data_IF_819420989550
#
_entry.id   IF_819420989550
#
_cell.length_a   1.000
_cell.length_b   1.000
_cell.length_c   1.000
_cell.angle_alpha   90.00
_cell.angle_beta   90.00
_cell.angle_gamma   90.00
#
_symmetry.space_group_name_H-M   'P 1'
#
loop_
_entity.id
_entity.type
_entity.pdbx_description
1 polymer ?
#
# COMPACT_ATOMS: atom_id res chain seq x y z
N UNK A 1 1.36 -9.21 -14.56
CA UNK A 1 0.70 -10.74 -14.84
C UNK A 1 1.09 -11.58 -13.76
N UNK A 2 2.18 -12.09 -13.20
CA UNK A 2 2.15 -12.89 -11.85
C UNK A 2 1.90 -12.62 -11.24
N UNK A 3 1.40 -11.05 -10.45
CA UNK A 3 0.57 -11.03 -9.61
C UNK A 3 -0.79 -11.27 -9.57
N UNK A 4 -1.26 -10.83 -10.87
CA UNK A 4 -2.93 -11.08 -10.82
C UNK A 4 -2.87 -12.31 -10.71
N UNK A 5 -2.01 -13.21 -11.23
CA UNK A 5 -2.92 -14.73 -11.24
C UNK A 5 -2.42 -15.17 -9.95
N UNK A 6 -1.72 -14.95 -9.50
CA UNK A 6 -1.21 -15.09 -7.77
C UNK A 6 -2.74 -14.39 -6.88
N UNK A 7 -2.57 -13.24 -7.15
CA UNK A 7 -4.29 -12.86 -6.05
C UNK A 7 -5.56 -13.70 -6.66
N UNK A 8 -5.16 -14.16 -8.19
CA UNK A 8 -6.67 -14.59 -8.15
C UNK A 8 -6.65 -16.34 -7.85
N UNK A 9 -5.29 -16.89 -7.86
CA UNK A 9 -5.71 -18.45 -6.88
C UNK A 9 -5.97 -18.65 -5.86
N UNK A 10 -5.59 -17.15 -4.74
CA UNK A 10 -5.54 -16.92 -3.29
C UNK A 10 -6.92 -16.53 -3.18
N UNK A 11 -7.61 -15.94 -3.71
CA UNK A 11 -9.03 -15.46 -3.80
C UNK A 11 -9.93 -16.67 -4.06
N UNK A 12 -9.39 -17.68 -4.98
CA UNK A 12 -10.30 -18.91 -5.14
C UNK A 12 -10.15 -19.75 -4.24
N UNK A 13 -9.27 -20.17 -3.26
CA UNK A 13 -8.41 -21.04 -2.53
C UNK A 13 -9.45 -20.32 -1.30
N UNK A 14 -9.65 -18.86 -1.17
CA UNK A 14 -10.12 -18.34 0.10
C UNK A 14 -11.90 -18.74 -0.04
N UNK A 15 -12.35 -18.68 -0.98
CA UNK A 15 -13.88 -18.91 -1.38
C UNK A 15 -14.12 -19.94 -1.18
N UNK A 16 -13.66 -21.37 -1.76
CA UNK A 16 -13.66 -22.68 -1.93
C UNK A 16 -13.60 -23.11 -0.39
N UNK A 17 -12.93 -22.68 0.69
CA UNK A 17 -12.40 -23.21 1.76
C UNK A 17 -13.20 -22.31 3.07
N UNK A 18 -13.19 -20.98 3.29
CA UNK A 18 -13.86 -20.19 3.75
C UNK A 18 -15.33 -20.34 3.29
N UNK A 19 -15.91 -20.28 2.03
CA UNK A 19 -17.15 -20.04 1.62
C UNK A 19 -17.19 -18.58 1.22
N UNK A 20 -18.37 -18.10 0.73
CA UNK A 20 -18.27 -16.89 -0.10
C UNK A 20 -18.65 -15.76 0.97
N UNK A 21 -19.76 -16.05 2.19
CA UNK A 21 -19.84 -15.18 2.98
C UNK A 21 -18.67 -14.96 4.15
N UNK A 22 -18.23 -15.63 4.57
CA UNK A 22 -16.97 -15.39 5.21
C UNK A 22 -15.33 -14.63 4.66
N UNK A 23 -15.77 -15.25 3.20
CA UNK A 23 -14.44 -14.33 1.98
C UNK A 23 -14.77 -12.82 2.23
N UNK A 24 -16.27 -13.19 2.02
CA UNK A 24 -16.84 -11.04 2.13
C UNK A 24 -16.53 -10.63 3.05
N UNK A 25 -16.95 -11.28 4.11
CA UNK A 25 -16.70 -10.54 5.53
C UNK A 25 -15.62 -10.20 6.44
N UNK A 26 -14.68 -11.10 6.08
CA UNK A 26 -13.28 -11.02 6.24
C UNK A 26 -12.50 -9.89 5.80
N UNK A 27 -11.75 -8.50 6.27
CA UNK A 27 -10.82 -8.08 5.47
C UNK A 27 -9.61 -8.16 5.27
N UNK A 28 -9.54 -9.57 5.44
CA UNK A 28 -8.26 -10.61 4.99
C UNK A 28 -8.63 -11.51 5.37
N UNK A 29 -8.99 -11.78 3.80
CA UNK A 29 -9.79 -13.72 4.07
C UNK A 29 -8.08 -14.49 3.85
N UNK A 30 -7.28 -14.05 3.50
CA UNK A 30 -5.87 -15.22 3.08
C UNK A 30 -5.12 -15.21 4.82
N UNK A 31 -5.41 -14.45 5.47
CA UNK A 31 -5.36 -14.55 6.65
C UNK A 31 -6.18 -15.46 7.62
N UNK A 32 -7.54 -15.01 7.66
CA UNK A 32 -8.67 -16.30 8.06
C UNK A 32 -8.63 -17.90 7.36
N UNK A 33 -8.16 -17.48 6.22
CA UNK A 33 -7.66 -19.29 5.30
C UNK A 33 -6.65 -19.99 6.29
N UNK A 34 -5.30 -19.32 6.44
CA UNK A 34 -4.62 -19.71 7.31
C UNK A 34 -4.87 -20.19 8.70
N UNK A 35 -5.42 -19.64 9.60
CA UNK A 35 -6.50 -19.77 10.83
C UNK A 35 -7.01 -21.21 10.27
N UNK A 36 -7.92 -21.26 9.42
CA UNK A 36 -8.73 -22.12 9.70
C UNK A 36 -7.98 -23.54 9.47
N UNK A 37 -6.87 -23.86 8.60
CA UNK A 37 -6.30 -24.93 8.04
C UNK A 37 -4.97 -25.07 9.02
N UNK A 38 -5.08 -24.47 10.33
CA UNK A 38 -4.39 -24.65 11.61
C UNK A 38 -4.97 -25.19 12.55
N UNK A 39 -6.57 -25.81 12.14
CA UNK A 39 -7.09 -26.43 13.71
C UNK A 39 -6.33 -27.97 13.77
N UNK A 40 -5.46 -28.55 13.43
CA UNK A 40 -4.87 -29.50 14.31
C UNK A 40 -3.57 -29.37 14.31
N UNK A 41 -3.17 -29.58 15.91
CA UNK A 41 -1.60 -29.23 16.69
C UNK A 41 -0.68 -29.53 15.86
N UNK A 42 -0.42 -29.89 14.82
CA UNK A 42 0.79 -29.68 13.46
C UNK A 42 0.68 -28.84 12.93
N UNK A 43 -0.19 -27.83 12.39
CA UNK A 43 -0.14 -26.68 11.56
C UNK A 43 -0.37 -25.89 11.92
N UNK A 44 -1.35 -25.19 13.63
CA UNK A 44 -0.33 -24.19 14.20
C UNK A 44 0.81 -23.19 14.00
N UNK A 45 1.89 -24.04 13.71
CA UNK A 45 2.77 -23.28 13.84
C UNK A 45 2.99 -22.27 12.64
N UNK A 46 1.83 -22.49 11.25
CA UNK A 46 2.43 -22.08 10.07
C UNK A 46 1.19 -20.77 9.94
N UNK A 47 0.57 -20.78 10.86
CA UNK A 47 -0.05 -19.07 11.14
C UNK A 47 0.76 -18.29 11.74
N UNK A 48 1.32 -19.00 12.70
CA UNK A 48 2.95 -17.63 12.99
C UNK A 48 3.61 -17.08 12.04
N UNK A 49 4.54 -18.09 11.14
CA UNK A 49 5.13 -17.92 10.25
C UNK A 49 4.30 -16.62 9.19
N UNK A 50 3.20 -17.19 8.48
CA UNK A 50 2.59 -16.08 7.67
C UNK A 50 2.39 -14.62 8.15
N UNK A 51 2.36 -14.88 9.84
CA UNK A 51 1.70 -13.42 10.48
C UNK A 51 3.44 -12.64 10.22
N UNK A 52 3.81 -13.38 10.73
CA UNK A 52 5.48 -12.99 10.64
C UNK A 52 6.20 -11.93 9.67
N UNK A 53 5.64 -13.12 8.43
CA UNK A 53 6.23 -12.46 6.64
C UNK A 53 4.89 -11.09 6.38
N UNK A 54 4.23 -11.20 7.11
CA UNK A 54 3.36 -10.00 7.10
C UNK A 54 3.52 -8.94 7.52
N UNK A 55 4.29 -9.05 8.64
CA UNK A 55 4.72 -7.82 9.32
C UNK A 55 5.98 -7.89 8.09
N UNK A 56 6.92 -8.40 8.26
CA UNK A 56 7.85 -7.92 7.40
C UNK A 56 7.24 -6.90 6.13
N UNK A 57 6.66 -7.59 5.32
CA UNK A 57 6.19 -7.25 4.17
C UNK A 57 5.78 -5.54 4.53
N UNK A 58 4.37 -5.67 5.51
CA UNK A 58 4.11 -4.40 5.66
C UNK A 58 5.30 -3.19 6.53
N UNK A 59 6.35 -3.42 7.05
CA UNK A 59 7.44 -2.90 7.74
C UNK A 59 8.10 -2.30 6.66
N UNK A 60 8.70 -3.23 5.99
CA UNK A 60 8.91 -2.98 4.32
C UNK A 60 8.32 -2.14 3.51
N UNK A 61 7.14 -2.76 3.52
CA UNK A 61 6.85 -1.00 2.62
C UNK A 61 6.65 0.38 3.65
N UNK A 62 6.18 0.10 4.06
CA UNK A 62 6.24 1.31 5.63
C UNK A 62 7.56 2.34 5.18
N UNK A 63 8.82 1.70 4.91
CA UNK A 63 9.88 2.10 5.37
C UNK A 63 10.22 2.61 3.51
N UNK A 64 9.43 1.86 2.22
CA UNK A 64 9.29 2.98 1.29
C UNK A 64 8.86 3.84 1.34
N UNK A 65 7.59 3.89 1.14
CA UNK A 65 6.87 4.69 1.47
C UNK A 65 7.21 5.93 2.22
N UNK A 66 7.56 6.01 3.06
CA UNK A 66 7.97 6.95 4.26
C UNK A 66 9.83 7.41 3.59
N UNK A 67 10.32 6.90 2.98
CA UNK A 67 11.55 7.00 2.37
C UNK A 67 11.37 7.47 1.08
N UNK A 68 10.49 7.27 0.17
CA UNK A 68 9.61 8.10 -1.00
C UNK A 68 9.16 9.61 -0.43
N UNK A 69 8.38 9.66 1.02
CA UNK A 69 7.67 11.24 1.01
C UNK A 69 8.63 11.78 1.45
N UNK A 70 9.91 11.42 2.10
CA UNK A 70 11.21 12.32 2.73
C UNK A 70 11.53 12.65 1.59
N UNK A 71 12.55 12.07 0.50
CA UNK A 71 12.66 12.23 -0.88
C UNK A 71 11.97 13.40 -1.47
N UNK A 72 11.25 12.89 -1.58
CA UNK A 72 10.19 13.70 -2.65
C UNK A 72 9.75 15.24 -1.84
N UNK A 73 9.77 15.05 -0.35
CA UNK A 73 9.88 16.95 0.00
C UNK A 73 11.50 17.75 0.00
N UNK A 74 12.27 16.61 0.17
CA UNK A 74 13.70 17.14 -0.40
C UNK A 74 13.69 17.21 -1.87
N UNK A 75 13.56 17.09 -2.36
CA UNK A 75 13.26 17.44 -3.75
C UNK A 75 12.55 18.48 -4.25
N UNK A 76 11.48 19.26 -3.77
CA UNK A 76 10.43 20.19 -3.59
C UNK A 76 10.78 21.07 -2.90
N UNK A 77 11.59 20.76 -1.76
CA UNK A 77 12.66 22.12 -1.25
C UNK A 77 13.96 22.41 -1.75
N UNK A 78 14.16 21.73 -2.67
CA UNK A 78 15.90 21.30 -3.30
C UNK A 78 16.97 21.56 -1.93
N UNK A 79 16.46 20.63 -1.24
CA UNK A 79 17.50 20.13 -0.11
C UNK A 79 19.12 19.02 -0.39
N UNK A 80 19.65 19.70 -0.55
CA UNK A 80 20.79 18.41 -0.49
C UNK A 80 21.05 17.06 0.13
N UNK A 81 19.92 17.47 1.03
CA UNK A 81 20.43 16.07 1.97
C UNK A 81 18.46 16.05 2.73
N UNK A 82 18.59 14.63 2.57
CA UNK A 82 17.60 14.44 2.86
C UNK A 82 17.22 13.68 4.87
N UNK A 83 18.45 13.78 4.78
CA UNK A 83 18.63 13.65 6.52
C UNK A 83 17.56 14.26 7.63
N UNK A 84 17.95 15.62 6.85
CA UNK A 84 17.60 16.44 8.08
C UNK A 84 15.61 16.49 8.45
N UNK A 85 14.63 15.91 7.37
CA UNK A 85 13.63 15.81 7.56
C UNK A 85 13.03 14.41 7.94
N UNK A 86 13.55 13.76 7.61
CA UNK A 86 13.63 12.70 8.13
C UNK A 86 13.00 12.44 9.72
N UNK A 87 13.50 13.43 10.56
CA UNK A 87 13.26 13.11 12.19
C UNK A 87 11.94 13.76 12.31
N UNK A 88 11.84 15.39 11.91
CA UNK A 88 10.21 16.13 11.76
C UNK A 88 9.55 15.39 10.95
N UNK A 89 9.85 14.89 9.90
CA UNK A 89 8.42 14.05 9.43
C UNK A 89 8.06 12.75 9.96
N UNK A 90 9.00 12.29 10.37
CA UNK A 90 8.61 10.87 11.50
C UNK A 90 7.84 11.40 12.66
N UNK A 91 8.00 12.91 13.38
CA UNK A 91 7.31 12.75 14.16
C UNK A 91 5.94 12.75 14.01
N UNK A 92 5.57 13.67 12.44
CA UNK A 92 4.32 14.13 12.07
C UNK A 92 3.23 13.11 11.54
N UNK A 93 4.46 12.11 11.38
CA UNK A 93 3.78 10.70 10.74
C UNK A 93 3.05 10.33 12.08
N UNK A 94 4.09 9.90 12.95
CA UNK A 94 3.11 9.46 14.52
C UNK A 94 2.06 9.90 14.96
N UNK A 95 1.89 11.46 14.60
CA UNK A 95 1.13 12.26 15.75
C UNK A 95 -0.22 11.74 14.50
N UNK A 96 -0.08 12.19 13.29
CA UNK A 96 -0.93 11.77 12.09
C UNK A 96 -1.76 10.56 12.25
N UNK A 97 -0.97 9.28 12.75
CA UNK A 97 -0.95 8.06 13.11
C UNK A 97 -2.65 8.02 14.16
N UNK A 98 -2.06 8.54 15.03
CA UNK A 98 -2.98 9.22 15.84
C UNK A 98 -4.55 9.69 16.03
N UNK A 99 -4.47 10.56 15.09
CA UNK A 99 -5.29 11.43 14.94
C UNK A 99 -6.33 10.80 13.67
N UNK A 100 -5.85 10.62 12.26
CA UNK A 100 -6.30 9.56 11.31
C UNK A 100 -7.07 8.12 11.92
N UNK A 101 -6.52 7.35 12.53
CA UNK A 101 -6.84 5.83 12.95
C UNK A 101 -7.17 6.09 14.63
N UNK A 102 -7.64 6.80 15.08
CA UNK A 102 -7.93 6.57 16.57
C UNK A 102 -8.10 5.22 17.19
N UNK A 103 -9.29 4.60 16.21
CA UNK A 103 -9.59 3.54 16.51
C UNK A 103 -10.34 2.79 15.14
N UNK A 104 -10.34 1.00 15.31
CA UNK A 104 -10.41 0.41 14.41
C UNK A 104 -11.82 0.50 13.52
N UNK A 105 -12.65 1.32 14.45
CA UNK A 105 -13.98 1.33 13.54
C UNK A 105 -13.99 2.90 12.25
N UNK A 106 -12.83 3.50 12.74
CA UNK A 106 -12.50 4.76 11.97
C UNK A 106 -11.71 4.51 11.12
N UNK A 107 -10.97 3.56 11.30
CA UNK A 107 -10.11 2.69 10.05
C UNK A 107 -11.88 2.21 8.86
N UNK A 108 -12.50 1.37 9.36
CA UNK A 108 -13.45 0.56 8.25
C UNK A 108 -14.04 1.75 7.83
N UNK A 109 -14.90 2.78 8.22
CA UNK A 109 -15.23 4.05 7.60
C UNK A 109 -14.15 4.96 6.40
N UNK A 110 -13.29 5.09 7.15
CA UNK A 110 -12.25 5.93 6.26
C UNK A 110 -12.10 5.51 5.06
N UNK A 111 -11.64 3.96 5.14
CA UNK A 111 -11.68 2.96 3.97
C UNK A 111 -12.99 2.81 2.59
N UNK A 112 -13.87 3.11 3.33
CA UNK A 112 -15.14 2.72 2.50
C UNK A 112 -15.94 4.45 2.18
N UNK A 113 -14.97 5.50 2.83
CA UNK A 113 -15.61 6.57 2.49
C UNK A 113 -14.48 7.87 1.62
N UNK A 114 -12.84 7.63 2.22
CA UNK A 114 -12.15 8.72 2.06
C UNK A 114 -11.10 7.94 1.24
N UNK A 115 -10.76 6.81 1.33
CA UNK A 115 -9.54 6.25 0.23
C UNK A 115 -10.02 6.04 -0.88
N UNK A 116 -11.59 6.01 -1.58
CA UNK A 116 -11.75 5.56 -3.02
C UNK A 116 -11.60 6.99 -3.61
N UNK A 117 -12.11 8.52 -3.21
CA UNK A 117 -11.50 9.51 -3.58
C UNK A 117 -10.08 10.29 -3.63
N UNK A 118 -9.73 9.64 -2.28
CA UNK A 118 -8.12 9.74 -2.61
C UNK A 118 -7.22 9.10 -3.51
N UNK A 119 -7.48 8.02 -3.39
CA UNK A 119 -7.21 7.36 -4.53
C UNK A 119 -6.90 7.66 -5.84
N UNK A 120 -7.99 8.10 -6.14
CA UNK A 120 -8.56 8.74 -7.27
C UNK A 120 -7.79 10.27 -7.87
N UNK A 121 -7.27 10.78 -6.82
CA UNK A 121 -6.69 11.90 -6.89
C UNK A 121 -5.04 11.87 -7.30
N UNK A 122 -4.86 11.00 -6.92
CA UNK A 122 -2.66 10.71 -7.31
C UNK A 122 -3.05 9.34 -8.31
N UNK A 123 -4.23 8.42 -8.28
CA UNK A 123 -3.92 7.16 -9.49
C UNK A 123 -4.90 7.59 -10.85
N UNK A 124 -5.55 8.69 -10.59
CA UNK A 124 -6.46 9.17 -12.26
C UNK A 124 -6.15 10.39 -12.18
N UNK A 125 -6.17 11.30 -11.45
CA UNK A 125 -5.90 12.86 -11.98
C UNK A 125 -4.54 13.40 -12.50
N UNK A 126 -3.71 12.73 -11.15
CA UNK A 126 -1.91 13.58 -11.71
C UNK A 126 -1.74 12.75 -13.07
N UNK A 127 -1.81 11.20 -13.16
CA UNK A 127 -1.55 10.82 -14.79
C UNK A 127 -2.07 11.63 -16.22
N UNK A 128 -3.97 11.64 -15.48
CA UNK A 128 -4.50 12.67 -16.68
C UNK A 128 -3.53 14.17 -16.87
N UNK A 129 -3.22 14.66 -15.54
CA UNK A 129 -3.32 16.42 -15.66
C UNK A 129 -1.49 16.07 -16.74
N UNK A 130 -0.42 15.43 -16.41
CA UNK A 130 0.19 15.56 -17.15
C UNK A 130 0.31 14.54 -18.28
N UNK A 131 -0.09 13.91 -18.74
CA UNK A 131 -1.45 13.83 -20.57
C UNK A 131 -1.88 14.59 -20.98
N UNK A 132 -2.70 15.53 -20.20
CA UNK A 132 -3.11 16.81 -20.93
C UNK A 132 -1.99 18.04 -21.38
N UNK A 133 -0.34 18.11 -19.98
CA UNK A 133 0.42 19.03 -19.97
C UNK A 133 1.32 18.49 -21.38
N UNK A 134 1.17 17.10 -21.08
CA UNK A 134 2.14 16.52 -22.60
C UNK A 134 1.73 17.00 -24.33
N UNK A 135 0.01 17.00 -23.87
CA UNK A 135 -0.43 17.33 -25.21
C UNK A 135 -0.43 18.74 -25.70
N UNK A 136 -0.12 19.34 -24.92
CA UNK A 136 0.00 20.97 -24.90
C UNK A 136 1.66 21.52 -25.13
N UNK A 137 2.26 20.42 -24.81
CA UNK A 137 3.70 20.81 -24.81
C UNK A 137 4.45 20.25 -26.43
N UNK A 138 5.43 21.33 -27.33
CA UNK A 138 5.68 21.44 -28.67
C UNK A 138 6.71 20.00 -28.19
N UNK A 139 6.72 19.03 -29.35
CA UNK A 139 7.52 18.19 -29.24
C UNK A 139 8.85 18.59 -28.84
N UNK A 140 9.48 18.31 -27.43
CA UNK A 140 11.16 18.43 -27.60
C UNK A 140 11.90 17.47 -28.26
N UNK A 141 12.85 18.10 -29.14
CA UNK A 141 13.66 17.48 -30.12
C UNK A 141 14.27 16.08 -29.32
N UNK A 142 14.23 15.26 -29.44
CA UNK A 142 14.77 14.13 -29.05
C UNK A 142 16.35 14.75 -28.59
N UNK A 143 16.93 14.34 -27.69
CA UNK A 143 18.55 14.16 -27.12
C UNK A 143 18.44 12.99 -27.28
N UNK A 144 19.83 13.10 -28.60
CA UNK A 144 20.52 11.92 -28.67
C UNK A 144 21.99 12.37 -27.86
N UNK A 145 21.36 11.29 -26.85
CA UNK A 145 22.21 11.31 -25.38
C UNK A 145 23.41 9.60 -25.80
N UNK A 146 23.62 9.42 -26.61
CA UNK A 146 24.78 8.73 -27.51
C UNK A 146 25.84 9.91 -28.58
N UNK A 147 26.90 10.35 -28.45
CA UNK A 147 28.17 11.10 -28.76
C UNK A 147 28.89 10.38 -28.59
#
# INVERSE_FOLDING_TARGET
MIGGIVIFLITILCVLVLGHDMTARNAFPSYALAKKVSLGNIIQRIEAIIAIIWFITIFYKMILHFYGAVLGLAQILNLKDYRPLALPLGMILVALSLVVFPDTVYSGIWNSTTWLPYVLTYGFFLPLLLLIVSLFQKPKKKINIFK
#
